data_IF_128680694929
#
_entry.id   IF_128680694929
#
_cell.length_a   1.000
_cell.length_b   1.000
_cell.length_c   1.000
_cell.angle_alpha   90.00
_cell.angle_beta   90.00
_cell.angle_gamma   90.00
#
_symmetry.space_group_name_H-M   'P 1'
#
loop_
_entity.id
_entity.type
_entity.pdbx_description
1 polymer ?
#
# COMPACT_ATOMS: atom_id res chain seq x y z
N UNK A 1 -13.06 38.18 -56.39
CA UNK A 1 -13.94 37.22 -56.54
C UNK A 1 -12.67 35.41 -56.09
N UNK A 2 -11.30 36.13 -56.70
CA UNK A 2 -10.39 34.89 -56.28
C UNK A 2 -9.57 34.83 -54.78
N UNK A 3 -9.62 36.32 -54.59
CA UNK A 3 -9.29 36.20 -53.23
C UNK A 3 -9.92 36.19 -52.33
N UNK A 4 -11.29 36.08 -52.22
CA UNK A 4 -12.28 35.40 -51.47
C UNK A 4 -12.40 33.91 -51.52
N UNK A 5 -12.19 33.26 -52.41
CA UNK A 5 -12.26 31.84 -51.98
C UNK A 5 -10.80 31.43 -51.61
N UNK A 6 -9.93 31.89 -52.10
CA UNK A 6 -8.44 31.98 -51.20
C UNK A 6 -8.47 31.92 -49.76
N UNK A 7 -9.33 32.95 -49.34
CA UNK A 7 -9.41 33.35 -48.14
C UNK A 7 -10.04 32.34 -47.35
N UNK A 8 -11.15 31.99 -47.76
CA UNK A 8 -12.04 30.79 -47.24
C UNK A 8 -11.38 29.40 -47.32
N UNK A 9 -10.62 28.96 -48.12
CA UNK A 9 -9.88 28.08 -48.02
C UNK A 9 -8.64 28.26 -47.43
N UNK A 10 -7.80 29.31 -47.03
CA UNK A 10 -7.15 29.78 -46.03
C UNK A 10 -7.50 29.30 -44.49
N UNK A 11 -8.77 29.80 -44.42
CA UNK A 11 -9.37 29.80 -43.28
C UNK A 11 -10.24 28.58 -42.63
N UNK A 12 -10.63 27.41 -44.11
CA UNK A 12 -10.45 25.86 -43.89
C UNK A 12 -9.60 25.52 -43.23
N UNK A 13 -8.48 25.48 -43.39
CA UNK A 13 -7.57 24.51 -43.34
C UNK A 13 -6.70 25.08 -42.26
N UNK A 14 -6.96 26.34 -42.05
CA UNK A 14 -5.95 26.86 -40.50
C UNK A 14 -7.30 25.76 -39.56
N UNK A 15 -7.94 26.07 -39.87
CA UNK A 15 -9.40 25.19 -38.59
C UNK A 15 -9.31 23.83 -38.51
N UNK A 16 -8.74 23.59 -39.68
CA UNK A 16 -8.47 21.85 -39.86
C UNK A 16 -7.48 22.09 -39.08
N UNK A 17 -6.53 22.00 -39.48
CA UNK A 17 -4.98 22.26 -38.25
C UNK A 17 -5.35 22.54 -36.75
N UNK A 18 -6.07 23.37 -36.71
CA UNK A 18 -6.15 23.58 -34.99
C UNK A 18 -7.32 22.63 -34.64
N UNK A 19 -7.85 21.99 -35.41
CA UNK A 19 -8.95 20.61 -34.85
C UNK A 19 -7.93 19.25 -34.40
N UNK A 20 -7.15 19.02 -35.73
CA UNK A 20 -6.28 17.97 -35.24
C UNK A 20 -5.16 18.37 -34.27
N UNK A 21 -4.51 19.74 -34.07
CA UNK A 21 -3.76 19.78 -33.02
C UNK A 21 -4.54 19.36 -31.50
N UNK A 22 -5.66 19.81 -31.24
CA UNK A 22 -6.74 19.60 -30.42
C UNK A 22 -6.71 18.17 -30.03
N UNK A 23 -7.07 17.55 -31.19
CA UNK A 23 -7.15 15.91 -31.24
C UNK A 23 -5.80 15.39 -30.74
N UNK A 24 -4.84 15.86 -31.44
CA UNK A 24 -3.36 15.15 -30.86
C UNK A 24 -3.06 15.80 -29.50
N UNK A 25 -3.16 16.81 -28.86
CA UNK A 25 -3.23 17.27 -27.55
C UNK A 25 -4.56 16.15 -26.35
N UNK A 26 -5.81 15.89 -27.00
CA UNK A 26 -6.20 15.36 -26.21
C UNK A 26 -6.08 13.68 -26.32
N UNK A 27 -5.59 13.06 -27.45
CA UNK A 27 -4.84 11.95 -27.27
C UNK A 27 -3.95 11.79 -26.28
N UNK A 28 -2.85 12.53 -26.87
CA UNK A 28 -2.03 12.93 -25.73
C UNK A 28 -2.04 12.50 -24.27
N UNK A 29 -3.24 13.32 -23.62
CA UNK A 29 -3.57 13.74 -22.81
C UNK A 29 -3.96 12.41 -21.95
N UNK A 30 -5.24 11.71 -22.92
CA UNK A 30 -5.96 10.36 -22.57
C UNK A 30 -4.48 9.58 -21.95
N UNK A 31 -3.49 9.14 -22.60
CA UNK A 31 -2.88 7.87 -22.75
C UNK A 31 -1.59 8.80 -21.69
N UNK A 32 -1.57 9.84 -21.40
CA UNK A 32 -0.86 10.12 -19.86
C UNK A 32 -2.17 10.11 -18.94
N UNK A 33 -2.80 10.11 -19.00
CA UNK A 33 -3.92 10.11 -18.05
C UNK A 33 -4.19 8.42 -17.43
N UNK A 34 -4.47 8.30 -18.76
CA UNK A 34 -4.09 5.97 -18.43
C UNK A 34 -3.06 5.77 -17.13
N UNK A 35 -1.84 5.98 -18.22
CA UNK A 35 -0.30 5.91 -17.69
C UNK A 35 -0.21 5.91 -16.12
N UNK A 36 -0.51 7.14 -15.94
CA UNK A 36 -0.61 7.89 -14.28
C UNK A 36 -1.71 6.66 -13.64
N UNK A 37 -3.09 6.88 -13.97
CA UNK A 37 -3.82 5.77 -13.43
C UNK A 37 -3.27 4.22 -13.17
N UNK A 38 -2.80 3.67 -14.21
CA UNK A 38 -2.03 2.24 -14.13
C UNK A 38 -0.91 2.80 -13.06
N UNK A 39 -0.03 3.44 -13.09
CA UNK A 39 1.07 3.60 -12.20
C UNK A 39 0.74 4.04 -10.88
N UNK A 40 -0.23 4.92 -10.81
CA UNK A 40 -0.85 4.66 -9.16
C UNK A 40 -1.65 3.08 -8.65
N UNK A 41 -2.31 2.49 -9.41
CA UNK A 41 -2.78 1.20 -9.18
C UNK A 41 -1.93 0.12 -8.62
N UNK A 42 -0.32 0.30 -9.53
CA UNK A 42 0.54 -0.25 -9.45
C UNK A 42 1.28 0.13 -8.12
N UNK A 43 1.30 1.56 -7.80
CA UNK A 43 1.35 1.94 -6.44
C UNK A 43 0.99 1.71 -5.33
N UNK A 44 -0.43 1.85 -5.77
CA UNK A 44 -1.18 1.38 -4.20
C UNK A 44 -0.98 -0.26 -4.20
N UNK A 45 -1.03 -0.85 -4.98
CA UNK A 45 -0.96 -2.17 -4.71
C UNK A 45 0.63 -2.62 -4.08
N UNK A 46 1.26 -2.02 -4.35
CA UNK A 46 3.05 -2.20 -3.85
C UNK A 46 2.57 -1.61 -2.34
N UNK A 47 2.05 -1.02 -1.75
CA UNK A 47 1.77 -0.47 -0.88
C UNK A 47 1.36 -1.17 -0.09
N UNK A 48 0.05 -1.98 -0.45
CA UNK A 48 -1.08 -2.74 0.16
C UNK A 48 0.16 -4.12 0.63
N UNK A 49 0.53 -4.24 -0.35
CA UNK A 49 1.64 -5.82 0.33
C UNK A 49 2.38 -5.24 1.15
N UNK A 50 3.26 -3.90 1.17
CA UNK A 50 4.07 -3.42 2.15
C UNK A 50 3.72 -3.70 3.34
N UNK A 51 2.25 -3.14 3.67
CA UNK A 51 1.31 -2.78 4.74
C UNK A 51 1.23 -4.40 5.11
N UNK A 52 0.80 -5.58 4.49
CA UNK A 52 0.00 -6.79 4.92
C UNK A 52 2.00 -8.05 5.20
N UNK A 53 2.54 -7.62 4.73
CA UNK A 53 4.25 -8.02 5.17
C UNK A 53 4.49 -7.51 6.68
N UNK A 54 4.52 -6.04 7.06
CA UNK A 54 4.26 -5.08 8.08
C UNK A 54 3.17 -5.45 9.37
N UNK A 55 2.01 -6.29 9.06
CA UNK A 55 1.14 -6.79 9.39
C UNK A 55 1.93 -8.05 9.83
N UNK A 56 1.98 -8.66 9.02
CA UNK A 56 2.22 -10.29 9.55
C UNK A 56 3.44 -10.39 10.62
N UNK A 57 4.53 -9.21 10.30
CA UNK A 57 5.73 -9.54 11.12
C UNK A 57 5.14 -8.85 12.43
N UNK A 58 4.23 -7.50 12.55
CA UNK A 58 3.93 -7.48 14.12
C UNK A 58 3.13 -8.79 14.64
N UNK A 59 2.36 -9.28 14.01
CA UNK A 59 1.65 -10.77 14.73
C UNK A 59 2.70 -11.46 15.04
N UNK A 60 3.29 -12.41 13.96
CA UNK A 60 4.72 -12.72 14.43
C UNK A 60 5.47 -12.63 15.79
N UNK A 61 5.66 -11.38 15.72
CA UNK A 61 6.38 -10.76 16.90
C UNK A 61 6.01 -10.69 18.34
N UNK A 62 4.19 -10.19 18.18
CA UNK A 62 3.74 -9.97 18.96
C UNK A 62 3.20 -11.64 19.73
N UNK A 63 3.07 -12.62 19.02
CA UNK A 63 2.55 -13.96 19.38
C UNK A 63 4.23 -14.43 20.00
N UNK A 64 5.37 -14.21 19.25
CA UNK A 64 6.64 -14.66 20.03
C UNK A 64 6.98 -13.96 21.44
N UNK A 65 6.27 -12.59 21.60
CA UNK A 65 6.48 -12.38 22.91
C UNK A 65 5.38 -12.47 23.81
N UNK A 66 4.50 -12.73 23.58
CA UNK A 66 2.86 -13.56 24.23
C UNK A 66 3.48 -14.97 24.53
N UNK A 67 4.10 -15.61 24.01
CA UNK A 67 4.62 -17.22 24.05
C UNK A 67 5.74 -16.78 25.35
N UNK A 68 6.94 -15.97 25.29
CA UNK A 68 7.98 -15.93 26.12
C UNK A 68 7.25 -15.07 27.22
N UNK A 69 6.43 -14.41 27.65
CA UNK A 69 5.78 -13.76 28.52
C UNK A 69 5.06 -15.28 29.53
N UNK A 70 4.34 -16.09 28.72
CA UNK A 70 3.81 -17.03 29.19
C UNK A 70 4.33 -18.02 29.82
N UNK A 71 5.33 -18.41 29.25
CA UNK A 71 6.65 -19.03 29.57
C UNK A 71 7.18 -18.49 31.02
N UNK A 72 7.30 -17.69 31.11
CA UNK A 72 8.35 -16.86 31.78
C UNK A 72 7.15 -17.01 33.00
N UNK A 73 5.89 -16.46 33.12
CA UNK A 73 4.85 -16.34 34.33
C UNK A 73 5.09 -18.38 35.07
N UNK A 74 4.73 -19.05 33.84
CA UNK A 74 4.49 -20.25 33.76
C UNK A 74 5.84 -20.82 34.57
N UNK A 75 7.10 -20.71 35.01
CA UNK A 75 8.53 -20.75 35.29
C UNK A 75 8.43 -20.00 36.62
N UNK A 76 7.79 -19.23 36.47
CA UNK A 76 7.59 -18.23 38.28
C UNK A 76 6.93 -19.10 39.64
N UNK A 77 5.72 -19.66 38.09
CA UNK A 77 4.44 -20.34 38.96
C UNK A 77 5.11 -21.66 39.41
N UNK A 78 5.44 -22.10 38.99
CA UNK A 78 6.30 -23.67 38.82
C UNK A 78 7.46 -23.76 39.99
N UNK A 79 8.09 -22.43 40.18
CA UNK A 79 9.52 -21.94 41.30
C UNK A 79 8.68 -21.60 42.81
N UNK A 80 7.19 -21.22 42.95
CA UNK A 80 6.64 -20.97 43.59
C UNK A 80 6.32 -22.09 44.54
N UNK A 81 5.61 -22.95 43.79
CA UNK A 81 4.96 -24.04 43.82
C UNK A 81 6.15 -25.03 44.60
N UNK A 82 6.96 -24.94 44.10
CA UNK A 82 7.73 -25.68 44.52
C UNK A 82 8.78 -24.89 46.03
N UNK A 83 8.74 -23.96 46.10
CA UNK A 83 8.98 -23.33 47.34
C UNK A 83 7.78 -23.75 48.15
N UNK A 84 6.72 -23.49 48.03
CA UNK A 84 5.89 -23.47 48.93
C UNK A 84 5.60 -25.33 49.11
N UNK A 85 6.03 -26.23 48.61
CA UNK A 85 6.30 -27.49 48.89
C UNK A 85 7.25 -27.91 49.88
N UNK A 86 8.84 -27.34 49.61
CA UNK A 86 9.49 -27.29 50.24
C UNK A 86 9.24 -26.67 51.75
N UNK A 87 8.53 -25.78 52.04
CA UNK A 87 8.22 -25.32 53.33
C UNK A 87 7.36 -25.88 54.15
N UNK A 88 6.24 -26.59 52.99
CA UNK A 88 5.14 -27.33 54.03
C UNK A 88 5.96 -28.48 54.22
N UNK A 89 6.77 -29.16 53.43
CA UNK A 89 8.02 -30.75 54.20
C UNK A 89 8.63 -29.71 55.47
N UNK A 90 9.55 -29.01 55.95
CA UNK A 90 10.29 -28.49 56.90
C UNK A 90 9.57 -27.96 57.67
N UNK A 91 8.13 -27.41 57.76
CA UNK A 91 7.18 -27.07 59.06
C UNK A 91 6.24 -28.64 59.14
N UNK A 92 6.64 -28.98 58.77
CA UNK A 92 5.78 -30.56 58.89
C UNK A 92 6.34 -31.27 59.88
N UNK A 93 5.97 -31.93 61.06
CA UNK A 93 6.69 -32.07 62.71
C UNK A 93 7.02 -33.03 62.15
#
# INVERSE_FOLDING_TARGET
ITKMVEGRKTYIDQSLEVAREANAQLSKLKEESEALIAAANKEQGRILREAMHERDKIIVEARKQAEAAAQKELDEVKKQIQQEKEEAIRDCP
#
